data_IF_467203998174
#
_entry.id   IF_467203998174
#
_cell.length_a   1.000
_cell.length_b   1.000
_cell.length_c   1.000
_cell.angle_alpha   90.00
_cell.angle_beta   90.00
_cell.angle_gamma   90.00
#
_symmetry.space_group_name_H-M   'P 1'
#
loop_
_entity.id
_entity.type
_entity.pdbx_description
1 polymer ?
#
# COMPACT_ATOMS: atom_id res chain seq x y z
N UNK A 1 -0.22 16.67 0.89
CA UNK A 1 0.78 15.76 2.26
C UNK A 1 -0.21 14.66 2.47
N UNK A 2 0.08 13.51 2.35
CA UNK A 2 -1.11 12.08 3.02
C UNK A 2 -1.46 12.40 4.39
N UNK A 3 -2.90 12.30 4.49
CA UNK A 3 -3.65 13.09 5.99
C UNK A 3 -3.35 11.33 6.78
N UNK A 4 -2.31 10.68 7.17
CA UNK A 4 -1.83 9.19 7.69
C UNK A 4 -3.11 9.21 9.04
N UNK A 5 -2.96 10.43 9.84
CA UNK A 5 -4.10 10.22 10.92
C UNK A 5 -5.57 10.29 10.61
N UNK A 6 -6.19 9.97 9.87
CA UNK A 6 -7.41 9.37 8.71
C UNK A 6 -7.26 8.28 8.06
N UNK A 7 -6.52 7.51 8.27
CA UNK A 7 -5.98 6.37 7.50
C UNK A 7 -5.78 5.33 8.58
N UNK A 8 -6.65 4.15 8.04
CA UNK A 8 -6.33 2.68 8.98
C UNK A 8 -4.98 1.92 8.24
N UNK A 9 -4.38 1.53 9.24
CA UNK A 9 -3.28 0.22 9.12
C UNK A 9 -4.59 -1.01 10.25
N UNK A 10 -3.60 -2.48 9.77
CA UNK A 10 -3.84 -3.79 10.51
C UNK A 10 -4.25 -3.44 12.15
N UNK A 11 -3.29 -2.60 12.90
CA UNK A 11 -3.30 -2.17 14.06
C UNK A 11 -4.14 -1.05 14.46
N UNK A 12 -5.10 -0.39 13.62
CA UNK A 12 -5.64 0.66 13.65
C UNK A 12 -5.09 1.46 13.34
N UNK A 13 -5.28 3.08 13.25
CA UNK A 13 -5.09 4.49 13.04
C UNK A 13 -3.65 4.23 12.71
N UNK A 14 -3.37 4.72 11.17
CA UNK A 14 -1.97 4.80 11.08
C UNK A 14 -0.94 5.77 11.08
N UNK A 15 -1.00 6.85 12.09
CA UNK A 15 -0.19 7.80 12.67
C UNK A 15 1.09 7.47 12.96
N UNK A 16 1.77 6.00 13.33
CA UNK A 16 3.26 6.34 12.83
C UNK A 16 3.57 6.04 11.86
N UNK A 17 2.90 5.77 10.65
CA UNK A 17 3.31 4.98 9.22
C UNK A 17 4.10 6.69 8.98
N UNK A 18 4.42 7.67 8.64
CA UNK A 18 4.84 8.92 8.20
C UNK A 18 6.88 8.61 8.91
N UNK A 19 6.71 8.20 10.29
CA UNK A 19 7.96 8.21 11.05
C UNK A 19 8.32 6.68 10.24
N UNK A 20 7.58 5.77 9.98
CA UNK A 20 8.69 4.47 9.31
C UNK A 20 8.58 4.46 7.96
N UNK A 21 7.88 5.34 7.67
CA UNK A 21 8.27 5.65 5.77
C UNK A 21 9.37 6.70 5.86
N UNK A 22 10.12 8.01 6.74
CA UNK A 22 10.46 8.48 6.65
C UNK A 22 12.10 7.47 7.23
N UNK A 23 12.08 6.65 8.18
CA UNK A 23 13.31 5.68 8.64
C UNK A 23 13.45 4.64 7.18
N UNK A 24 12.75 4.89 6.42
CA UNK A 24 13.60 4.15 5.36
C UNK A 24 14.97 4.65 4.41
N UNK A 25 14.75 6.13 4.53
CA UNK A 25 15.87 6.75 3.73
C UNK A 25 16.76 7.17 5.00
N UNK A 26 16.72 6.59 6.02
CA UNK A 26 17.73 7.09 7.58
C UNK A 26 18.54 6.25 7.31
N UNK A 27 19.57 6.73 8.16
CA UNK A 27 21.17 5.93 8.12
C UNK A 27 21.15 4.69 9.35
N UNK A 28 19.90 5.14 9.91
CA UNK A 28 19.80 3.89 11.32
C UNK A 28 19.16 2.52 10.93
N UNK A 29 20.19 1.67 11.08
CA UNK A 29 19.67 0.19 10.37
C UNK A 29 18.32 -0.81 11.12
N UNK A 30 18.45 -0.26 12.22
CA UNK A 30 17.43 -0.62 13.38
C UNK A 30 15.93 0.15 13.17
N UNK A 31 16.29 1.16 12.86
CA UNK A 31 14.95 1.81 12.78
C UNK A 31 14.55 1.58 11.29
N UNK A 32 15.24 1.08 10.35
CA UNK A 32 14.96 0.88 9.00
C UNK A 32 14.25 -0.66 8.74
N UNK A 33 14.82 -1.30 9.29
CA UNK A 33 14.06 -2.78 9.46
C UNK A 33 12.92 -2.75 10.14
N UNK A 34 12.85 -2.00 11.16
CA UNK A 34 11.39 -1.87 11.87
C UNK A 34 10.42 -0.97 11.01
N UNK A 35 10.58 0.09 10.18
CA UNK A 35 10.29 0.40 8.69
C UNK A 35 9.63 -0.69 7.75
N UNK A 36 10.69 -1.46 7.26
CA UNK A 36 10.24 -2.64 6.55
C UNK A 36 9.44 -3.85 7.34
N UNK A 37 9.84 -3.86 8.49
CA UNK A 37 8.32 -4.60 9.55
C UNK A 37 7.27 -4.34 9.16
N UNK A 38 7.33 -2.83 9.19
CA UNK A 38 5.66 -1.75 9.20
C UNK A 38 5.72 -1.96 7.88
N UNK A 39 5.96 -1.94 7.10
CA UNK A 39 5.31 -2.04 5.84
C UNK A 39 4.73 -3.75 5.64
N UNK A 40 4.75 -4.75 6.17
CA UNK A 40 4.82 -6.23 5.76
C UNK A 40 3.47 -6.34 7.06
N UNK A 41 3.33 -6.07 8.12
CA UNK A 41 2.82 -6.44 9.81
C UNK A 41 1.77 -5.44 9.49
N UNK A 42 1.88 -3.94 9.36
CA UNK A 42 0.93 -3.49 9.57
C UNK A 42 0.13 -2.96 8.22
N UNK A 43 0.97 -2.41 7.01
CA UNK A 43 0.36 -1.84 5.91
C UNK A 43 -0.37 -2.71 5.09
N UNK A 44 0.65 -4.17 4.58
CA UNK A 44 -0.16 -5.16 3.72
C UNK A 44 -0.20 -6.64 4.91
N UNK A 45 -0.89 -6.55 5.94
CA UNK A 45 -1.08 -7.49 6.64
C UNK A 45 -1.34 -9.17 6.23
N UNK A 46 -0.58 -10.13 5.72
CA UNK A 46 -0.78 -10.84 5.07
C UNK A 46 -1.44 -11.04 3.90
N UNK A 47 -1.13 -10.02 3.22
CA UNK A 47 -1.88 -9.74 1.79
C UNK A 47 -3.09 -9.13 1.77
N UNK A 48 -3.85 -8.52 3.53
CA UNK A 48 -4.19 -7.94 2.92
C UNK A 48 -4.50 -6.32 3.00
N UNK A 49 -5.06 -5.38 2.02
CA UNK A 49 -4.75 -3.83 2.31
C UNK A 49 -5.53 -3.26 3.12
N UNK A 50 -5.25 -1.98 3.84
CA UNK A 50 -5.70 -1.54 4.77
C UNK A 50 -6.12 0.22 3.61
N UNK A 51 -6.54 0.95 4.19
CA UNK A 51 -6.89 2.47 3.75
C UNK A 51 -5.35 3.24 3.55
N UNK A 52 -4.41 2.81 4.62
CA UNK A 52 -3.19 3.20 4.20
C UNK A 52 -2.07 2.78 3.28
N UNK A 53 -2.40 1.36 2.77
CA UNK A 53 -1.82 0.46 2.24
C UNK A 53 -1.42 1.35 0.72
N UNK A 54 -2.58 1.97 -0.01
CA UNK A 54 -2.31 2.87 -1.56
C UNK A 54 -1.55 3.86 -1.45
N UNK A 55 -1.89 5.10 -0.27
CA UNK A 55 -0.38 6.40 -0.18
C UNK A 55 0.44 5.62 0.27
N UNK A 56 0.97 5.20 1.30
CA UNK A 56 2.18 4.08 1.38
C UNK A 56 2.91 3.65 0.39
N UNK A 57 2.13 3.06 -0.56
CA UNK A 57 2.97 2.57 -1.41
C UNK A 57 3.53 3.51 -2.46
N UNK A 58 2.93 4.44 -2.65
CA UNK A 58 2.95 5.84 -3.58
C UNK A 58 4.04 6.09 -2.74
N UNK A 59 4.25 6.53 -1.39
CA UNK A 59 5.21 7.10 -0.95
C UNK A 59 6.55 6.12 -1.25
N UNK A 60 6.48 5.02 -1.02
CA UNK A 60 7.70 3.81 -1.38
C UNK A 60 8.16 3.98 -2.57
N UNK A 61 6.78 4.28 -3.56
CA UNK A 61 7.57 4.66 -4.88
C UNK A 61 7.96 5.52 -5.12
N UNK A 62 7.81 6.68 -5.13
CA UNK A 62 8.97 7.64 -4.81
C UNK A 62 10.45 7.66 -3.94
N UNK A 63 10.29 6.80 -3.15
CA UNK A 63 11.02 6.62 -2.41
C UNK A 63 12.44 5.82 -3.30
N UNK A 64 11.74 4.89 -4.01
CA UNK A 64 12.59 4.06 -4.69
C UNK A 64 13.83 5.25 -6.17
N UNK A 65 13.17 6.38 -6.17
CA UNK A 65 14.00 7.01 -6.86
C UNK A 65 14.94 8.72 -6.22
N UNK A 66 14.75 8.30 -4.81
CA UNK A 66 15.63 8.87 -3.94
C UNK A 66 17.19 8.47 -3.74
N UNK A 67 17.64 9.05 -4.07
CA UNK A 67 19.63 9.13 -4.46
C UNK A 67 20.31 8.63 -3.08
N UNK A 68 19.23 8.67 -1.87
CA UNK A 68 19.76 7.85 -0.31
C UNK A 68 19.79 6.86 -0.46
N UNK A 69 18.63 6.16 -1.31
CA UNK A 69 18.66 4.63 -1.02
C UNK A 69 19.05 3.77 -2.53
N UNK A 70 19.86 3.69 -1.72
CA UNK A 70 21.12 2.79 -2.68
C UNK A 70 21.44 1.65 -2.68
N UNK A 71 20.83 1.13 -1.22
CA UNK A 71 21.41 -0.41 -1.29
C UNK A 71 20.30 -1.34 -1.88
N UNK A 72 21.06 -1.77 -2.63
CA UNK A 72 20.11 -2.77 -3.61
C UNK A 72 19.27 -3.53 -3.05
N UNK A 73 19.45 -4.20 -1.61
CA UNK A 73 18.88 -5.39 -0.81
C UNK A 73 17.28 -4.26 -0.59
N UNK A 74 17.47 -3.26 0.17
CA UNK A 74 16.69 -2.95 0.22
C UNK A 74 15.89 -1.89 -0.96
N UNK A 75 16.15 -1.22 -2.33
CA UNK A 75 15.79 -1.49 -3.41
C UNK A 75 14.80 -2.59 -3.67
N UNK A 76 14.99 -3.86 -3.60
CA UNK A 76 14.20 -5.15 -4.22
C UNK A 76 13.15 -5.39 -3.13
N UNK A 77 13.71 -4.96 -1.75
CA UNK A 77 12.36 -5.43 -0.06
C UNK A 77 11.34 -4.02 -0.90
N UNK A 78 11.72 -2.89 -0.96
CA UNK A 78 10.61 -2.10 -1.15
C UNK A 78 9.88 -2.30 -2.54
N UNK A 79 10.58 -2.98 -4.00
CA UNK A 79 9.74 -3.34 -4.73
C UNK A 79 8.64 -4.92 -4.71
N UNK A 80 9.38 -5.77 -3.86
CA UNK A 80 8.08 -6.68 -3.27
C UNK A 80 7.60 -6.10 -3.04
N UNK A 81 7.41 -5.22 -1.99
CA UNK A 81 6.30 -4.61 -1.24
C UNK A 81 5.44 -3.99 -2.41
N UNK A 82 5.86 -3.02 -3.46
CA UNK A 82 4.85 -2.75 -4.46
C UNK A 82 4.17 -3.84 -5.57
N UNK A 83 5.33 -5.21 -5.13
CA UNK A 83 4.17 -6.31 -6.17
C UNK A 83 2.80 -6.60 -5.43
N UNK A 84 3.50 -6.75 -3.90
CA UNK A 84 2.50 -7.57 -3.21
C UNK A 84 1.17 -6.72 -2.88
N UNK A 85 1.33 -5.13 -2.98
CA UNK A 85 -0.35 -4.00 -3.30
C UNK A 85 -0.55 -4.12 -4.22
N UNK A 86 0.10 -4.16 -5.62
CA UNK A 86 -0.60 -4.47 -6.96
C UNK A 86 -1.14 -5.98 -6.96
N UNK A 87 -0.76 -7.02 -6.44
CA UNK A 87 -2.05 -8.36 -6.27
C UNK A 87 -2.96 -8.25 -5.39
N UNK A 88 -2.82 -7.24 -3.66
CA UNK A 88 -3.91 -6.46 -3.55
C UNK A 88 -5.08 -6.25 -4.51
N UNK A 89 -4.69 -5.36 -5.24
CA UNK A 89 -5.07 -4.94 -6.20
C UNK A 89 -5.79 -5.35 -7.38
N UNK A 90 -5.52 -6.72 -7.63
CA UNK A 90 -6.00 -7.62 -8.40
C UNK A 90 -6.99 -8.48 -8.49
N UNK A 91 -7.44 -8.48 -6.59
CA UNK A 91 -8.62 -9.24 -6.35
C UNK A 91 -10.30 -9.28 -7.21
N UNK A 92 -10.88 -10.36 -7.37
CA UNK A 92 -12.12 -10.09 -8.40
C UNK A 92 -13.13 -11.37 -7.72
N UNK A 93 -12.85 -11.44 -6.54
CA UNK A 93 -13.71 -12.84 -5.87
C UNK A 93 -14.33 -12.26 -4.58
N UNK A 94 -14.54 -11.18 -4.97
CA UNK A 94 -15.44 -10.44 -4.15
C UNK A 94 -16.36 -9.43 -4.35
N UNK A 95 -17.41 -9.12 -4.19
CA UNK A 95 -18.54 -8.05 -4.53
C UNK A 95 -17.23 -6.39 -4.61
N UNK A 96 -17.18 -5.92 -5.29
CA UNK A 96 -16.00 -4.12 -5.31
C UNK A 96 -17.35 -3.48 -5.28
N UNK A 97 -18.19 -3.60 -4.97
CA UNK A 97 -19.29 -2.35 -5.46
C UNK A 97 -18.78 -1.30 -4.27
N UNK A 98 -19.44 -0.32 -5.27
CA UNK A 98 -19.00 1.03 -4.33
C UNK A 98 -20.29 1.27 -3.52
N UNK A 99 -19.59 1.19 -2.25
CA UNK A 99 -20.70 1.27 -0.97
C UNK A 99 -21.91 2.47 -1.04
N UNK A 100 -23.01 2.60 -0.68
CA UNK A 100 -24.17 3.43 -1.02
C UNK A 100 -24.25 4.31 0.14
N UNK A 101 -23.35 4.77 1.18
CA UNK A 101 -22.76 5.73 2.14
C UNK A 101 -21.09 6.06 2.01
N UNK A 102 -21.40 7.22 2.49
CA UNK A 102 -20.23 7.73 2.36
C UNK A 102 -19.08 7.48 3.47
N UNK A 103 -18.32 6.44 3.36
CA UNK A 103 -16.93 5.57 4.07
C UNK A 103 -16.34 7.01 4.45
N UNK A 104 -16.01 8.10 4.35
CA UNK A 104 -15.31 9.06 5.04
C UNK A 104 -15.95 9.50 6.37
N UNK A 105 -17.08 9.62 5.88
CA UNK A 105 -18.09 10.35 7.07
C UNK A 105 -18.03 9.97 8.03
N UNK A 106 -18.40 8.26 7.76
CA UNK A 106 -18.81 7.33 8.67
C UNK A 106 -17.22 6.31 9.78
N UNK A 107 -16.03 6.45 9.14
CA UNK A 107 -14.74 7.01 9.49
C UNK A 107 -14.50 7.78 10.40
N UNK A 108 -14.76 9.07 10.11
CA UNK A 108 -14.89 10.26 11.05
C UNK A 108 -15.31 10.69 11.86
N UNK A 109 -16.53 9.82 11.82
CA UNK A 109 -17.40 9.84 12.91
C UNK A 109 -17.10 8.83 13.88
N UNK A 110 -16.66 7.83 13.70
CA UNK A 110 -15.94 6.66 14.59
C UNK A 110 -14.80 6.69 15.30
N UNK A 111 -13.77 7.75 14.88
CA UNK A 111 -12.65 8.66 15.19
C UNK A 111 -12.94 9.76 15.98
N UNK A 112 -14.61 10.42 15.58
CA UNK A 112 -14.44 11.45 16.54
C UNK A 112 -15.35 11.29 17.91
N UNK A 113 -16.11 9.73 17.60
CA UNK A 113 -16.46 9.75 19.29
C UNK A 113 -15.10 8.23 20.37
N UNK A 114 -14.10 8.43 19.32
CA UNK A 114 -13.08 7.57 20.10
C UNK A 114 -13.24 6.08 20.48
N UNK A 115 -14.25 5.93 19.76
CA UNK A 115 -14.22 4.54 19.64
C UNK A 115 -14.19 3.31 18.63
N UNK A 116 -12.45 3.45 18.45
CA UNK A 116 -12.26 2.63 17.59
C UNK A 116 -12.38 1.18 17.26
N UNK A 117 -12.92 0.71 18.37
CA UNK A 117 -13.38 -0.85 18.75
C UNK A 117 -15.11 -1.00 17.76
N UNK A 118 -15.51 0.18 17.34
CA UNK A 118 -16.71 0.62 16.80
C UNK A 118 -16.39 0.09 15.17
N UNK A 119 -14.93 0.10 15.14
CA UNK A 119 -14.65 0.14 13.90
C UNK A 119 -15.39 -1.23 13.18
N UNK A 120 -15.01 -1.66 14.22
CA UNK A 120 -14.48 -3.32 14.24
C UNK A 120 -15.86 -4.33 14.78
N UNK A 121 -16.63 -3.73 14.99
CA UNK A 121 -18.02 -4.33 15.39
C UNK A 121 -18.79 -4.08 14.46
N UNK A 122 -19.07 -3.31 13.30
CA UNK A 122 -19.50 -2.63 12.01
C UNK A 122 -18.99 -3.47 10.92
N UNK A 123 -19.58 -4.63 10.74
CA UNK A 123 -19.43 -5.54 9.61
C UNK A 123 -19.73 -4.76 8.06
N UNK A 124 -20.43 -3.48 8.15
CA UNK A 124 -20.84 -3.05 6.41
C UNK A 124 -19.65 -1.96 6.57
N UNK A 125 -19.19 -1.29 7.54
CA UNK A 125 -18.13 -0.77 7.57
C UNK A 125 -16.89 -0.98 6.77
N UNK A 126 -16.97 -1.99 7.98
CA UNK A 126 -15.03 -2.98 7.44
C UNK A 126 -15.33 -3.68 5.91
N UNK A 127 -16.11 -4.18 5.66
CA UNK A 127 -16.19 -4.42 3.90
C UNK A 127 -16.20 -3.22 2.98
N UNK A 128 -16.63 -2.06 3.29
CA UNK A 128 -16.48 -0.81 2.67
C UNK A 128 -15.04 -0.33 3.13
N UNK A 129 -14.36 -0.48 4.40
CA UNK A 129 -13.28 0.10 4.32
C UNK A 129 -12.20 -0.80 3.30
N UNK A 130 -12.33 -2.16 3.42
CA UNK A 130 -11.36 -3.23 2.45
C UNK A 130 -11.82 -3.08 1.25
N UNK A 131 -12.82 -2.82 0.63
CA UNK A 131 -13.35 -2.27 -1.04
C UNK A 131 -12.98 -1.16 -1.71
N UNK A 132 -12.39 -0.27 -0.35
CA UNK A 132 -12.09 0.89 -0.65
C UNK A 132 -10.38 0.42 -0.64
N UNK A 133 -9.70 0.27 -0.10
CA UNK A 133 -8.57 0.03 0.32
C UNK A 133 -7.68 -0.81 -1.12
N UNK A 134 -8.72 -2.30 -1.34
CA UNK A 134 -8.81 -2.88 -2.79
C UNK A 134 -8.30 -1.57 -3.91
N UNK A 135 -9.81 -1.29 -3.86
CA UNK A 135 -9.74 -0.13 -4.88
C UNK A 135 -8.85 0.95 -5.26
N UNK A 136 -8.01 1.76 -4.14
CA UNK A 136 -7.11 2.44 -3.96
C UNK A 136 -5.28 1.31 -4.75
N UNK A 137 -5.81 0.50 -4.11
CA UNK A 137 -4.25 -0.57 -4.77
C UNK A 137 -4.66 -0.76 -6.37
N UNK A 138 -5.51 -0.91 -6.55
CA UNK A 138 -5.91 -1.04 -8.20
C UNK A 138 -5.64 0.16 -9.14
N UNK A 139 -6.01 1.38 -7.98
CA UNK A 139 -5.74 2.46 -8.79
C UNK A 139 -4.25 3.06 -8.80
N UNK A 140 -3.56 2.73 -8.04
CA UNK A 140 -2.62 3.05 -8.09
C UNK A 140 -1.31 2.27 -9.15
N UNK A 141 -1.92 1.39 -9.50
CA UNK A 141 -1.00 0.09 -10.72
C UNK A 141 -0.12 0.88 -11.94
N UNK A 142 -0.69 2.01 -12.52
CA UNK A 142 0.13 2.35 -13.29
C UNK A 142 1.72 3.55 -12.61
N UNK A 143 1.12 3.85 -11.63
CA UNK A 143 2.44 4.59 -11.16
C UNK A 143 3.09 3.06 -10.43
N UNK A 144 2.98 2.21 -9.94
CA UNK A 144 4.02 0.72 -9.28
C UNK A 144 4.15 0.41 -10.85
N UNK A 145 3.86 0.52 -11.41
CA UNK A 145 4.53 -0.12 -13.26
C UNK A 145 5.23 0.91 -13.89
N UNK A 146 5.17 1.98 -13.76
CA UNK A 146 5.89 2.88 -14.05
C UNK A 146 7.77 2.99 -13.34
N UNK A 147 7.29 3.10 -12.02
CA UNK A 147 8.07 2.42 -11.04
C UNK A 147 8.89 1.71 -11.22
N UNK A 148 8.52 0.19 -10.98
CA UNK A 148 9.14 -1.27 -11.49
C UNK A 148 9.72 -1.24 -13.00
N UNK A 149 9.52 -0.57 -14.10
CA UNK A 149 10.46 -0.62 -15.11
C UNK A 149 11.22 0.74 -15.49
N UNK A 150 11.20 1.30 -14.99
CA UNK A 150 12.46 2.02 -14.49
C UNK A 150 13.90 1.64 -13.90
N UNK A 151 13.18 0.46 -12.40
CA UNK A 151 13.94 -0.39 -11.82
C UNK A 151 14.78 -1.45 -12.72
N UNK A 152 13.89 -1.81 -13.96
CA UNK A 152 14.85 -2.49 -14.73
C UNK A 152 16.04 -2.48 -15.30
N UNK A 153 16.46 -0.64 -14.85
CA UNK A 153 17.64 -0.46 -15.75
C UNK A 153 19.10 -0.67 -14.75
N UNK A 154 18.23 -0.85 -13.07
CA UNK A 154 19.00 -1.07 -12.12
C UNK A 154 20.65 -1.91 -12.31
N UNK A 155 21.95 -1.77 -11.98
CA UNK A 155 22.65 -2.44 -12.08
C UNK A 155 22.77 -3.59 -11.24
N UNK A 156 21.77 -3.73 -10.63
CA UNK A 156 22.08 -4.59 -9.72
C UNK A 156 21.13 -5.76 -10.12
N UNK A 157 21.25 -6.78 -10.20
CA UNK A 157 20.29 -8.43 -10.68
C UNK A 157 19.52 -9.07 -9.75
N UNK A 158 19.30 -8.48 -8.23
CA UNK A 158 18.48 -8.44 -7.20
C UNK A 158 17.56 -7.30 -7.93
N UNK A 159 17.76 -6.29 -8.31
CA UNK A 159 16.82 -5.29 -8.05
C UNK A 159 15.81 -5.25 -9.50
N UNK A 160 16.25 -6.33 -10.80
CA UNK A 160 16.04 -6.08 -11.92
C UNK A 160 14.73 -7.26 -11.79
N UNK A 161 15.10 -8.68 -11.15
CA UNK A 161 14.48 -9.76 -10.35
C UNK A 161 13.31 -8.74 -10.08
N UNK A 162 13.53 -8.24 -8.97
CA UNK A 162 12.20 -7.68 -7.83
C UNK A 162 11.20 -6.97 -8.77
N UNK A 163 11.88 -5.90 -9.69
CA UNK A 163 11.21 -5.03 -10.48
C UNK A 163 10.15 -5.88 -11.76
N UNK A 164 11.26 -7.04 -12.51
CA UNK A 164 10.08 -8.21 -13.29
C UNK A 164 9.40 -8.47 -12.49
N UNK A 165 9.31 -9.19 -11.20
CA UNK A 165 8.23 -9.70 -10.50
C UNK A 165 6.84 -8.97 -10.36
N UNK A 166 7.64 -7.19 -9.64
CA UNK A 166 6.42 -6.09 -9.60
C UNK A 166 5.74 -5.75 -11.30
N UNK A 167 6.42 -6.01 -11.82
CA UNK A 167 5.88 -5.57 -13.64
C UNK A 167 4.36 -6.99 -13.57
N UNK A 168 4.95 -8.14 -13.21
CA UNK A 168 4.10 -9.18 -13.76
C UNK A 168 2.85 -9.50 -12.63
N UNK A 169 3.08 -8.84 -11.18
CA UNK A 169 1.70 -8.37 -10.28
C UNK A 169 0.90 -7.37 -11.05
N UNK A 170 1.46 -6.35 -11.26
CA UNK A 170 0.43 -5.51 -11.89
C UNK A 170 -0.31 -6.05 -13.68
N UNK A 171 0.40 -6.98 -13.86
CA UNK A 171 -0.53 -7.35 -15.01
C UNK A 171 -1.32 -8.26 -15.11
N UNK A 172 -1.61 -8.80 -13.62
CA UNK A 172 -2.95 -9.62 -12.93
C UNK A 172 -3.95 -8.71 -13.45
N UNK A 173 -3.99 -7.35 -13.29
CA UNK A 173 -4.84 -6.54 -13.30
C UNK A 173 -5.58 -6.11 -15.01
N UNK A 174 -6.48 -7.30 -15.37
CA UNK A 174 -6.85 -7.19 -16.74
C UNK A 174 -7.27 -5.41 -16.75
N UNK A 175 -7.55 -5.21 -18.05
CA UNK A 175 -8.27 -3.73 -18.59
C UNK A 175 -9.62 -4.09 -18.59
N UNK A 176 -10.29 -3.95 -17.25
CA UNK A 176 -11.84 -3.76 -17.77
C UNK A 176 -11.86 -3.19 -19.11
N UNK A 177 -12.54 -4.35 -19.90
CA UNK A 177 -12.85 -3.93 -21.92
C UNK A 177 -13.90 -3.40 -21.38
N UNK A 178 -14.43 -1.76 -21.61
CA UNK A 178 -15.30 -0.87 -21.61
C UNK A 178 -16.36 -1.88 -22.76
N UNK A 179 -17.26 -2.03 -22.51
CA UNK A 179 -18.40 -2.35 -23.33
C UNK A 179 -18.48 -1.18 -23.80
N UNK A 180 -18.14 -1.06 -25.08
CA UNK A 180 -19.68 0.07 -25.89
C UNK A 180 -20.94 -0.47 -25.90
#
# INVERSE_FOLDING_TARGET
>A
MTEYAALLHAYGLAVDTPGHLAALAGDDPSARAKAIEHLWSAIIHQGTPWTATPPAALDVAALLADPRVTDPGLRAELLNFLAAVAEAGSITDRDLSVPDFDVDAALAQVLRDGDEEGIWEDERLQSALYVRAVLGCRHIVPALLATATAALSDPSPQVQAAAAHTIGACGGIAPLAWRS
#
